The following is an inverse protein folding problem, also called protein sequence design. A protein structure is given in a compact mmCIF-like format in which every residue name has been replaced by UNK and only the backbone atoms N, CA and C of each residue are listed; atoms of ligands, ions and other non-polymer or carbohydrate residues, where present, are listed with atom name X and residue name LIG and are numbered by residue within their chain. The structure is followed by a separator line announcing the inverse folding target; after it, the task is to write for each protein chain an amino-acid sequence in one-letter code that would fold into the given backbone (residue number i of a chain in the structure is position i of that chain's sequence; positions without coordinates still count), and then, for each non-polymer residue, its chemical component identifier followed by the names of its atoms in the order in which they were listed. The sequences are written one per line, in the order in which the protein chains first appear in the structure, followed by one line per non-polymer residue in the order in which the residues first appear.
data_IF_503791636901
#
_entry.id   IF_503791636901
#
_cell.length_a   1.000
_cell.length_b   1.000
_cell.length_c   1.000
_cell.angle_alpha   90.00
_cell.angle_beta   90.00
_cell.angle_gamma   90.00
#
_symmetry.space_group_name_H-M   'P 1'
#
loop_
_entity.id
_entity.type
_entity.pdbx_description
1 polymer ?
#
# COMPACT_ATOMS: atom_id res chain seq x y z
N UNK A 1 4.41 25.94 -17.15
CA UNK A 1 3.78 24.54 -16.94
C UNK A 1 2.43 24.28 -16.76
N UNK A 2 1.72 23.89 -17.38
CA UNK A 2 0.22 23.53 -17.75
C UNK A 2 -0.49 22.94 -16.64
N UNK A 3 -0.94 22.73 -15.50
CA UNK A 3 -1.37 21.83 -14.37
C UNK A 3 -2.75 21.48 -15.29
N UNK A 4 -2.52 20.35 -15.86
CA UNK A 4 -4.07 19.76 -16.09
C UNK A 4 -5.41 20.04 -15.30
N UNK A 5 -6.13 20.15 -14.80
CA UNK A 5 -7.12 20.09 -13.61
C UNK A 5 -8.18 18.89 -13.77
N UNK A 6 -8.09 18.36 -14.83
CA UNK A 6 -9.05 17.13 -15.12
C UNK A 6 -8.23 16.35 -14.62
N UNK A 7 -6.78 16.13 -14.08
CA UNK A 7 -6.53 15.11 -13.30
C UNK A 7 -7.12 14.89 -12.08
N UNK A 8 -7.27 16.82 -11.39
CA UNK A 8 -7.81 16.54 -10.06
C UNK A 8 -9.31 16.13 -9.66
N UNK A 9 -10.04 16.36 -10.64
CA UNK A 9 -11.63 15.83 -10.63
C UNK A 9 -11.62 14.33 -10.54
N UNK A 10 -12.80 14.24 -9.33
CA UNK A 10 -12.94 13.18 -8.75
C UNK A 10 -13.37 12.16 -9.75
N UNK A 11 -14.13 12.57 -10.89
CA UNK A 11 -14.90 11.79 -12.08
C UNK A 11 -13.79 11.48 -12.86
N UNK A 12 -12.71 11.59 -13.05
CA UNK A 12 -11.79 11.12 -13.71
C UNK A 12 -10.68 10.14 -13.42
N UNK A 13 -11.31 9.74 -12.04
CA UNK A 13 -10.17 9.30 -10.63
C UNK A 13 -9.92 7.47 -10.96
N UNK A 14 -10.64 6.87 -11.74
CA UNK A 14 -10.86 5.35 -12.62
C UNK A 14 -10.53 5.61 -13.61
N UNK A 15 -9.61 6.93 -14.63
CA UNK A 15 -9.17 6.75 -16.07
C UNK A 15 -7.70 6.95 -15.41
N UNK A 16 -6.82 6.95 -16.50
CA UNK A 16 -5.41 6.98 -16.97
C UNK A 16 -5.39 8.74 -16.63
N UNK A 17 -4.20 8.94 -15.52
CA UNK A 17 -3.85 10.32 -16.18
C UNK A 17 -3.33 11.05 -17.44
N UNK A 18 -3.32 12.19 -17.88
CA UNK A 18 -3.33 13.02 -19.48
C UNK A 18 -2.00 12.71 -19.03
N UNK A 19 -0.53 12.74 -18.23
CA UNK A 19 0.46 13.04 -18.44
C UNK A 19 1.04 12.07 -16.80
N UNK A 20 1.69 11.57 -17.69
CA UNK A 20 2.36 10.37 -16.93
C UNK A 20 4.02 10.23 -17.11
N UNK A 21 4.96 11.46 -17.12
CA UNK A 21 5.91 12.08 -16.48
C UNK A 21 6.09 12.16 -15.37
N UNK A 22 7.73 11.48 -15.01
CA UNK A 22 7.78 11.76 -13.27
C UNK A 22 6.98 12.82 -12.55
N UNK A 23 7.77 13.87 -12.94
CA UNK A 23 7.38 15.35 -11.86
C UNK A 23 5.52 15.23 -11.87
N UNK A 24 4.67 14.45 -12.66
CA UNK A 24 3.14 14.89 -13.24
C UNK A 24 2.97 13.70 -11.73
N UNK A 25 3.17 12.72 -12.24
CA UNK A 25 3.09 12.06 -11.15
C UNK A 25 3.86 11.90 -9.55
N UNK A 26 4.83 12.75 -9.12
CA UNK A 26 5.19 13.45 -8.28
C UNK A 26 3.56 14.33 -7.48
N UNK A 27 3.43 15.16 -8.52
CA UNK A 27 2.60 16.19 -7.78
C UNK A 27 1.07 15.38 -7.80
N UNK A 28 0.64 14.31 -8.72
CA UNK A 28 -0.68 13.58 -8.35
C UNK A 28 -0.54 12.81 -6.76
N UNK A 29 0.90 12.32 -6.56
CA UNK A 29 0.93 11.67 -5.68
C UNK A 29 0.79 12.66 -4.31
N UNK A 30 1.73 13.47 -4.39
CA UNK A 30 1.08 14.26 -3.58
C UNK A 30 -0.03 15.22 -2.88
N UNK A 31 -0.67 15.49 -4.09
CA UNK A 31 -2.29 15.69 -3.96
C UNK A 31 -2.87 14.83 -2.95
N UNK A 32 -2.85 13.38 -3.66
CA UNK A 32 -4.05 12.23 -3.11
C UNK A 32 -3.26 11.87 -1.54
N UNK A 33 -1.62 12.22 -1.22
CA UNK A 33 -1.43 11.98 0.06
C UNK A 33 -1.60 13.50 0.93
N UNK A 34 -1.59 14.20 0.28
CA UNK A 34 -2.17 15.14 1.06
C UNK A 34 -4.00 15.53 1.87
N UNK A 35 -4.74 14.90 0.64
CA UNK A 35 -5.46 14.69 1.14
C UNK A 35 -5.97 13.70 2.07
N UNK A 36 -5.71 12.07 1.87
CA UNK A 36 -5.15 11.17 2.55
C UNK A 36 -5.15 11.70 3.95
N UNK A 37 -4.10 12.54 4.24
CA UNK A 37 -3.58 12.75 5.68
C UNK A 37 -5.05 13.96 6.08
N UNK A 38 -5.69 14.94 5.28
CA UNK A 38 -6.85 15.41 5.93
C UNK A 38 -7.92 14.63 6.60
N UNK A 39 -8.06 13.53 5.96
CA UNK A 39 -8.96 12.33 5.93
C UNK A 39 -8.62 11.61 7.35
N UNK A 40 -7.01 11.40 7.10
CA UNK A 40 -6.45 10.60 8.42
C UNK A 40 -6.79 11.58 9.96
N UNK A 41 -6.46 12.49 9.64
CA UNK A 41 -6.76 13.51 10.49
C UNK A 41 -8.00 13.79 11.18
N UNK A 42 -9.18 14.17 10.48
CA UNK A 42 -10.31 14.62 10.95
C UNK A 42 -10.84 13.08 11.06
N UNK A 43 -10.97 12.08 10.25
CA UNK A 43 -11.53 10.53 10.88
C UNK A 43 -10.77 10.58 12.41
N UNK A 44 -9.78 10.28 12.54
CA UNK A 44 -9.26 10.55 13.83
C UNK A 44 -9.33 11.42 15.04
N UNK A 45 -9.84 12.06 14.77
CA UNK A 45 -10.74 13.67 15.59
C UNK A 45 -11.75 13.03 15.84
N UNK A 46 -12.29 12.63 14.86
CA UNK A 46 -14.22 12.56 15.03
C UNK A 46 -14.10 11.13 15.97
N UNK A 47 -13.11 10.31 15.63
CA UNK A 47 -13.52 8.56 15.96
C UNK A 47 -13.19 9.19 17.86
N UNK A 48 -12.06 9.67 18.21
CA UNK A 48 -11.85 10.60 19.71
C UNK A 48 -12.89 10.86 20.44
N UNK A 49 -13.71 11.67 19.52
CA UNK A 49 -14.56 13.03 20.06
C UNK A 49 -16.08 12.10 20.09
N UNK A 50 -16.02 11.12 19.61
CA UNK A 50 -17.69 10.44 19.28
C UNK A 50 -17.46 8.79 20.03
N UNK A 51 -16.23 8.12 20.04
CA UNK A 51 -16.51 6.94 20.68
C UNK A 51 -15.50 7.22 22.30
N UNK A 52 -16.39 6.78 23.02
CA UNK A 52 -15.93 6.64 24.42
C UNK A 52 -14.59 5.76 24.36
N UNK A 53 -13.67 6.21 25.03
CA UNK A 53 -12.58 5.21 25.17
C UNK A 53 -11.85 5.01 24.13
N UNK A 54 -11.55 5.93 23.03
CA UNK A 54 -11.08 5.48 21.45
C UNK A 54 -9.78 5.85 21.85
N UNK A 55 -8.70 5.12 21.85
CA UNK A 55 -7.33 5.38 21.85
C UNK A 55 -6.62 5.13 20.11
N UNK A 56 -6.02 5.88 19.67
CA UNK A 56 -5.43 5.66 18.39
C UNK A 56 -4.21 4.73 18.43
N UNK A 57 -4.64 3.58 17.35
CA UNK A 57 -4.18 2.48 16.89
C UNK A 57 -2.59 2.82 16.63
N UNK A 58 -1.22 2.76 18.00
CA UNK A 58 0.04 2.51 17.39
C UNK A 58 0.61 1.08 16.84
N UNK A 59 0.84 1.83 15.45
CA UNK A 59 1.49 0.50 14.99
C UNK A 59 2.90 -0.12 14.81
N UNK A 60 3.41 -0.79 15.62
CA UNK A 60 5.02 -0.69 15.54
C UNK A 60 5.08 -0.75 14.23
N UNK A 61 6.18 -0.11 13.59
CA UNK A 61 6.82 0.08 11.83
C UNK A 61 8.22 -0.17 12.07
N UNK A 62 8.79 -1.10 11.18
CA UNK A 62 10.51 -1.14 11.09
C UNK A 62 10.66 -0.35 10.56
N UNK A 63 11.94 -0.15 9.92
CA UNK A 63 12.53 0.29 8.32
C UNK A 63 12.08 -0.40 7.20
N UNK A 64 12.57 -2.13 7.70
CA UNK A 64 12.26 -3.04 6.44
C UNK A 64 10.55 -3.59 6.23
N UNK A 65 9.58 -2.87 7.39
CA UNK A 65 8.16 -2.93 6.78
C UNK A 65 8.06 -2.12 6.56
N UNK A 66 8.13 -0.88 6.56
CA UNK A 66 8.08 0.28 5.97
C UNK A 66 8.57 0.30 4.73
N UNK A 67 9.77 -0.28 4.31
CA UNK A 67 9.85 0.05 2.93
C UNK A 67 9.45 -0.72 1.92
N UNK A 68 9.20 -2.75 2.85
CA UNK A 68 8.55 -3.53 1.85
C UNK A 68 7.34 -3.67 1.66
N UNK A 69 6.36 -2.89 2.50
CA UNK A 69 4.80 -2.52 2.56
C UNK A 69 4.70 -2.01 1.44
N UNK A 70 5.53 -0.70 0.98
CA UNK A 70 4.81 -0.34 -0.27
C UNK A 70 5.09 -1.31 -1.69
N UNK A 71 6.16 -2.32 -1.98
CA UNK A 71 6.04 -3.37 -2.55
C UNK A 71 5.26 -4.88 -2.62
N UNK A 72 5.31 -4.87 -1.55
CA UNK A 72 4.29 -5.92 -1.20
C UNK A 72 2.50 -5.71 -1.38
N UNK A 73 2.15 -4.35 -0.67
CA UNK A 73 0.72 -4.40 -1.06
C UNK A 73 0.20 -3.32 -2.66
N UNK A 74 1.38 -2.46 -3.22
CA UNK A 74 0.98 -2.38 -4.46
C UNK A 74 1.16 -3.46 -5.39
N UNK A 75 1.68 -4.80 -4.81
CA UNK A 75 1.87 -5.83 -6.14
C UNK A 75 0.59 -6.68 -5.46
N UNK A 76 0.03 -7.15 -4.55
CA UNK A 76 -1.33 -7.45 -4.47
C UNK A 76 -2.22 -7.15 -5.01
N UNK A 77 -2.62 -5.62 -4.33
CA UNK A 77 -3.94 -5.19 -4.73
C UNK A 77 -4.09 -4.41 -5.76
N UNK A 78 -3.10 -4.09 -6.63
CA UNK A 78 -2.89 -3.02 -7.45
C UNK A 78 -2.15 -3.59 -9.11
N UNK A 79 -1.12 -4.23 -8.62
CA UNK A 79 -0.55 -4.83 -9.53
C UNK A 79 -0.94 -6.32 -10.22
N UNK A 80 -0.98 -7.40 -9.55
CA UNK A 80 -1.78 -9.03 -9.58
C UNK A 80 -3.12 -8.65 -10.19
N UNK A 81 -4.01 -7.50 -10.24
CA UNK A 81 -5.13 -7.56 -10.47
C UNK A 81 -5.01 -6.70 -11.77
N UNK A 82 -4.35 -5.72 -11.83
CA UNK A 82 -3.80 -5.36 -13.35
C UNK A 82 -3.42 -5.93 -14.41
N UNK A 83 -2.40 -6.74 -14.21
CA UNK A 83 -1.82 -8.06 -15.33
C UNK A 83 -3.11 -8.62 -15.41
N UNK A 84 -3.84 -9.18 -14.41
CA UNK A 84 -5.23 -10.10 -14.96
C UNK A 84 -6.48 -9.58 -15.36
N UNK A 85 -6.50 -8.35 -15.30
CA UNK A 85 -7.79 -7.79 -15.67
C UNK A 85 -7.60 -6.98 -16.59
N UNK A 86 -6.60 -5.48 -15.97
CA UNK A 86 -6.72 -4.37 -16.72
C UNK A 86 -7.70 -3.56 -16.44
N UNK A 87 -8.70 -4.05 -15.77
CA UNK A 87 -9.64 -3.15 -15.38
C UNK A 87 -9.78 -1.93 -14.00
N UNK A 88 -10.09 -0.96 -14.74
CA UNK A 88 -9.77 0.09 -13.16
C UNK A 88 -11.10 -0.46 -12.26
N UNK A 89 -12.06 -1.12 -12.54
CA UNK A 89 -12.97 -1.46 -11.62
C UNK A 89 -12.71 -2.51 -10.76
N UNK A 90 -12.00 -3.58 -10.95
CA UNK A 90 -11.39 -4.64 -10.65
C UNK A 90 -10.21 -4.24 -9.71
N UNK A 91 -9.48 -3.56 -9.53
CA UNK A 91 -8.47 -2.36 -9.47
C UNK A 91 -8.72 -1.53 -8.01
N UNK A 92 -10.46 -0.97 -8.32
CA UNK A 92 -11.42 -0.61 -7.49
C UNK A 92 -11.60 -1.34 -5.82
N UNK A 93 -11.87 -2.75 -6.56
CA UNK A 93 -12.22 -3.72 -5.49
C UNK A 93 -11.46 -3.72 -5.04
N UNK A 94 -10.85 -4.20 -5.33
CA UNK A 94 -8.90 -4.63 -4.47
C UNK A 94 -8.50 -3.34 -3.62
N UNK A 95 -8.43 -2.35 -3.96
CA UNK A 95 -8.26 -1.48 -3.27
C UNK A 95 -9.14 -1.08 -2.36
N UNK A 96 -10.47 -1.40 -2.13
CA UNK A 96 -11.18 -1.54 -1.24
C UNK A 96 -10.77 -2.17 0.05
N UNK A 97 -10.81 -3.61 -0.72
CA UNK A 97 -10.23 -4.43 0.44
C UNK A 97 -9.05 -4.27 0.81
N UNK A 98 -7.99 -3.57 0.45
CA UNK A 98 -7.10 -3.42 1.21
C UNK A 98 -6.98 -1.92 1.99
N UNK A 99 -7.88 -0.90 2.14
CA UNK A 99 -8.57 0.14 2.49
C UNK A 99 -9.15 -0.66 4.19
N UNK A 100 -9.93 -1.47 3.42
CA UNK A 100 -10.78 -2.19 4.62
C UNK A 100 -9.70 -3.01 5.91
N UNK A 101 -8.65 -3.21 5.13
CA UNK A 101 -7.79 -4.01 6.28
C UNK A 101 -7.10 -3.09 6.90
N UNK A 102 -6.80 -1.72 6.67
CA UNK A 102 -6.28 -0.80 7.52
C UNK A 102 -7.02 -0.65 8.29
N UNK A 103 -8.28 -0.62 8.60
CA UNK A 103 -9.32 -0.72 9.93
C UNK A 103 -8.97 -2.00 10.84
N UNK A 104 -8.23 -2.54 10.64
CA UNK A 104 -7.71 -3.63 11.71
C UNK A 104 -6.61 -3.76 11.96
N UNK A 105 -6.39 -3.51 13.26
CA UNK A 105 -4.86 -3.63 14.32
C UNK A 105 -5.41 -5.15 14.98
N UNK A 106 -4.24 -5.89 14.67
CA UNK A 106 -3.63 -6.71 15.45
C UNK A 106 -4.12 -7.56 16.64
N UNK A 107 -5.21 -8.62 16.82
CA UNK A 107 -4.96 -8.86 18.37
C UNK A 107 -6.14 -8.33 19.02
N UNK A 108 -7.17 -7.29 18.34
CA UNK A 108 -8.02 -6.62 18.99
C UNK A 108 -9.34 -6.23 18.52
N UNK A 109 -10.43 -6.77 18.22
CA UNK A 109 -11.57 -6.10 17.49
C UNK A 109 -12.76 -5.46 17.96
N UNK A 110 -12.21 -4.58 18.85
CA UNK A 110 -12.94 -3.39 19.15
C UNK A 110 -13.28 -2.06 18.52
N UNK A 111 -14.39 -1.62 18.99
CA UNK A 111 -14.94 -0.19 18.66
C UNK A 111 -13.81 0.66 18.50
N UNK A 112 -13.50 0.90 19.76
CA UNK A 112 -12.22 1.69 20.26
C UNK A 112 -10.80 1.29 19.83
N UNK A 113 -10.47 0.81 19.40
CA UNK A 113 -9.18 0.01 18.96
C UNK A 113 -9.12 0.13 17.09
N UNK A 114 -10.29 0.44 16.66
CA UNK A 114 -9.95 0.17 14.80
C UNK A 114 -9.81 1.70 14.53
N UNK A 115 -8.42 1.29 13.52
CA UNK A 115 -7.64 2.39 12.49
C UNK A 115 -8.28 2.99 11.75
N UNK A 116 -9.82 3.85 12.48
CA UNK A 116 -10.20 4.76 11.70
C UNK A 116 -9.42 5.95 11.15
N UNK A 117 -8.53 6.30 11.02
CA UNK A 117 -7.69 6.97 10.77
C UNK A 117 -6.84 6.24 9.54
N UNK A 118 -6.21 4.87 9.52
CA UNK A 118 -5.59 4.40 9.09
C UNK A 118 -6.23 3.86 7.56
N UNK A 119 -7.35 3.42 7.74
CA UNK A 119 -8.78 3.09 6.43
C UNK A 119 -8.81 4.53 6.06
N UNK A 120 -9.18 5.73 6.55
CA UNK A 120 -9.05 6.68 5.96
C UNK A 120 -8.17 7.48 5.33
N UNK A 121 -6.87 7.08 5.63
CA UNK A 121 -5.61 7.74 5.00
C UNK A 121 -5.30 6.85 3.65
N UNK A 122 -5.91 5.74 3.76
CA UNK A 122 -5.84 4.26 2.49
C UNK A 122 -6.75 5.25 1.12
N UNK A 123 -8.26 5.84 1.61
CA UNK A 123 -9.03 5.94 0.44
C UNK A 123 -8.66 6.70 -0.75
N UNK A 124 -8.05 7.93 -0.34
CA UNK A 124 -7.11 9.14 -1.58
C UNK A 124 -6.16 8.35 -1.74
N UNK A 125 -5.24 7.42 -1.65
CA UNK A 125 -4.26 6.00 -2.04
C UNK A 125 -4.92 5.22 -3.07
N UNK A 126 -5.91 4.24 -2.62
CA UNK A 126 -6.61 3.92 -3.83
C UNK A 126 -6.54 5.07 -5.19
N UNK A 127 -6.90 5.97 -5.28
CA UNK A 127 -6.92 5.91 -6.67
C UNK A 127 -5.73 7.13 -6.84
N UNK A 128 -4.77 6.98 -6.48
CA UNK A 128 -3.61 7.35 -6.70
C UNK A 128 -2.64 5.86 -7.41
N UNK A 129 -3.07 5.08 -6.68
CA UNK A 129 -2.34 3.58 -7.33
C UNK A 129 -3.36 2.98 -8.38
N UNK A 130 -4.52 2.81 -8.02
CA UNK A 130 -5.10 2.40 -9.91
C UNK A 130 -4.69 3.42 -11.22
N UNK A 131 -4.96 4.68 -10.54
CA UNK A 131 -4.05 5.96 -11.93
C UNK A 131 -2.96 5.49 -12.29
N UNK A 132 -1.99 5.30 -11.23
CA UNK A 132 -0.48 5.03 -11.56
C UNK A 132 -0.62 3.65 -12.30
N UNK A 133 -0.80 2.78 -12.16
CA UNK A 133 -1.25 1.57 -12.85
C UNK A 133 -1.42 1.42 -13.92
N UNK A 134 -2.53 2.07 -14.50
CA UNK A 134 -3.77 1.82 -15.89
C UNK A 134 -3.09 2.97 -16.73
N UNK A 135 -2.25 3.97 -15.97
CA UNK A 135 -1.09 4.85 -16.57
C UNK A 135 -0.06 4.11 -17.30
N UNK A 136 0.56 2.94 -16.94
CA UNK A 136 1.97 2.12 -17.09
C UNK A 136 2.76 2.19 -16.40
N UNK A 137 2.60 3.00 -15.02
CA UNK A 137 3.05 3.52 -14.20
C UNK A 137 3.37 2.93 -12.83
N UNK A 138 2.78 1.75 -12.62
CA UNK A 138 2.86 0.89 -11.66
C UNK A 138 4.10 0.46 -10.53
N UNK A 139 5.52 1.03 -11.49
CA UNK A 139 7.03 0.75 -10.30
C UNK A 139 7.08 2.53 -9.67
N UNK A 140 6.48 3.61 -10.30
CA UNK A 140 6.52 4.69 -9.62
C UNK A 140 5.48 4.61 -8.42
N UNK A 141 4.32 3.87 -8.13
CA UNK A 141 3.00 3.55 -7.05
C UNK A 141 4.31 3.10 -5.86
N UNK A 142 4.41 1.83 -6.61
CA UNK A 142 5.62 0.72 -5.32
C UNK A 142 6.20 1.82 -5.28
N UNK A 143 7.37 2.33 -5.76
CA UNK A 143 8.48 3.04 -5.29
C UNK A 143 8.09 4.64 -4.42
N UNK A 144 7.05 5.37 -4.63
CA UNK A 144 6.68 6.16 -4.11
C UNK A 144 5.88 5.70 -2.93
N UNK A 145 5.03 4.63 -2.67
CA UNK A 145 4.45 4.21 -1.89
C UNK A 145 5.51 3.31 -0.28
N UNK A 146 6.74 2.93 -0.60
CA UNK A 146 7.64 2.72 -0.01
C UNK A 146 8.24 4.07 0.97
N UNK A 147 8.76 4.73 -0.57
CA UNK A 147 9.23 6.12 0.41
C UNK A 147 8.52 6.82 0.88
N UNK A 148 7.22 7.01 0.84
CA UNK A 148 5.96 7.63 1.55
C UNK A 148 5.90 7.16 3.04
N UNK A 149 5.90 5.28 3.41
CA UNK A 149 5.79 4.63 4.48
C UNK A 149 7.05 5.00 5.52
N UNK A 150 8.61 4.99 4.29
CA UNK A 150 9.87 5.42 4.78
C UNK A 150 10.21 6.49 5.52
N UNK A 151 9.48 7.27 4.66
CA UNK A 151 9.41 9.13 4.76
C UNK A 151 9.04 9.28 6.13
N UNK A 152 7.95 8.72 6.59
CA UNK A 152 6.58 8.93 7.76
C UNK A 152 7.64 8.54 8.89
N UNK A 153 7.82 7.20 8.93
CA UNK A 153 9.00 6.55 9.89
C UNK A 153 9.80 6.75 10.32
N UNK A 154 10.93 7.47 9.71
CA UNK A 154 12.07 8.33 9.97
C UNK A 154 11.55 9.61 10.63
N UNK A 155 10.22 10.49 9.63
CA UNK A 155 10.21 11.58 11.10
C UNK A 155 10.05 11.12 12.02
N UNK A 156 8.84 10.42 12.55
CA UNK A 156 7.84 9.91 13.97
C UNK A 156 9.67 9.37 14.78
N UNK A 157 10.43 8.95 14.27
CA UNK A 157 11.91 9.13 14.46
C UNK A 157 12.76 9.87 15.13
N UNK A 158 13.05 11.09 14.26
CA UNK A 158 13.81 12.13 14.43
C UNK A 158 13.29 12.57 15.50
N UNK A 159 11.61 12.83 15.27
CA UNK A 159 10.93 13.71 16.56
C UNK A 159 11.05 13.12 18.13
N UNK A 160 11.28 12.08 17.83
CA UNK A 160 11.40 11.37 19.36
C UNK A 160 10.14 10.45 19.17
N UNK A 161 9.46 10.81 19.04
CA UNK A 161 7.61 10.12 18.55
C UNK A 161 7.92 8.58 18.88
N UNK A 162 8.66 7.79 18.49
CA UNK A 162 8.61 6.52 18.39
C UNK A 162 10.48 5.77 18.37
N UNK A 163 10.77 4.73 18.86
CA UNK A 163 12.32 4.15 17.89
C UNK A 163 11.76 3.64 16.78
N UNK A 164 13.06 3.55 16.08
CA UNK A 164 13.42 2.75 15.05
C UNK A 164 14.28 1.90 14.79
N UNK A 165 13.38 0.82 14.74
CA UNK A 165 14.67 -0.33 14.46
C UNK A 165 14.89 -0.72 12.58
N UNK A 166 15.90 -1.20 12.18
CA UNK A 166 16.01 -1.35 11.01
C UNK A 166 14.81 -3.24 11.04
N UNK A 167 15.39 -4.04 11.81
CA UNK A 167 14.11 -5.17 11.54
C UNK A 167 14.07 -5.29 13.09
N UNK A 168 12.67 -5.81 13.59
CA UNK A 168 12.05 -6.39 14.72
C UNK A 168 12.58 -7.35 15.24
N UNK A 169 11.56 -8.15 14.15
CA UNK A 169 11.51 -9.65 14.33
C UNK A 169 11.70 -10.37 13.30
N UNK A 170 11.32 -11.70 13.39
CA UNK A 170 11.31 -12.57 12.13
C UNK A 170 10.14 -11.96 11.06
N UNK A 171 8.73 -11.58 11.71
CA UNK A 171 7.96 -10.84 10.50
C UNK A 171 8.62 -10.23 9.53
N UNK A 172 9.56 -9.46 10.32
CA UNK A 172 9.99 -7.80 9.54
C UNK A 172 10.72 -8.84 8.13
N UNK A 173 11.67 -10.37 8.37
CA UNK A 173 12.51 -10.68 7.66
C UNK A 173 11.49 -11.16 6.37
N UNK A 174 10.39 -12.38 6.85
CA UNK A 174 9.45 -12.64 6.09
C UNK A 174 8.74 -12.27 5.41
N UNK A 175 8.25 -10.23 5.78
CA UNK A 175 7.45 -10.04 5.07
C UNK A 175 8.27 -9.17 3.75
N UNK A 176 9.40 -8.76 4.19
CA UNK A 176 10.56 -8.68 2.91
C UNK A 176 10.89 -9.76 2.02
N UNK A 177 10.85 -10.99 2.42
CA UNK A 177 10.98 -11.82 1.69
C UNK A 177 9.14 -12.16 0.85
N UNK A 178 8.42 -12.10 1.12
CA UNK A 178 6.78 -11.78 0.91
C UNK A 178 7.14 -11.38 -0.29
N UNK A 179 7.13 -9.77 0.36
CA UNK A 179 7.39 -8.38 -0.68
C UNK A 179 8.03 -8.51 -2.06
N UNK A 180 9.62 -9.11 -1.93
CA UNK A 180 10.35 -9.63 -3.06
C UNK A 180 9.41 -10.66 -4.03
N UNK A 181 9.21 -11.37 -3.56
CA UNK A 181 8.18 -12.92 -4.11
C UNK A 181 6.92 -12.28 -4.66
N UNK A 182 6.21 -11.54 -4.41
CA UNK A 182 4.93 -11.01 -4.65
C UNK A 182 5.50 -9.88 -6.30
N UNK A 183 6.84 -9.17 -5.74
CA UNK A 183 7.04 -8.37 -6.94
C UNK A 183 7.70 -9.02 -8.10
N UNK A 184 8.15 -10.23 -7.73
CA UNK A 184 8.65 -11.23 -8.75
C UNK A 184 7.49 -11.39 -9.80
N UNK A 185 6.20 -12.42 -9.16
CA UNK A 185 5.28 -12.55 -9.79
C UNK A 185 4.53 -11.40 -10.61
N UNK A 186 4.75 -9.68 -10.03
CA UNK A 186 4.14 -8.57 -10.60
C UNK A 186 5.22 -8.81 -12.04
N UNK A 187 6.71 -8.90 -12.13
CA UNK A 187 7.32 -8.85 -13.02
C UNK A 187 7.63 -9.75 -13.54
N UNK A 188 7.37 -10.66 -13.51
CA UNK A 188 7.40 -11.94 -14.49
C UNK A 188 5.68 -11.81 -15.31
N UNK A 189 4.70 -11.23 -14.98
CA UNK A 189 3.27 -10.74 -15.21
C UNK A 189 3.41 -9.73 -16.54
N UNK A 190 4.64 -8.76 -16.15
CA UNK A 190 4.92 -7.88 -16.88
C UNK A 190 5.72 -7.69 -18.19
N UNK A 191 6.84 -9.01 -17.57
CA UNK A 191 7.38 -9.39 -19.23
C UNK A 191 6.46 -10.96 -19.78
N UNK A 192 5.83 -11.01 -19.16
CA UNK A 192 5.02 -12.24 -19.68
C UNK A 192 3.85 -11.30 -21.12
N UNK A 193 3.60 -10.14 -20.77
CA UNK A 193 3.28 -9.66 -21.74
C UNK A 193 4.01 -8.93 -22.79
N UNK A 194 5.09 -9.12 -22.69
CA UNK A 194 6.09 -8.89 -23.90
C UNK A 194 6.69 -9.82 -24.55
N UNK A 195 6.69 -11.14 -23.84
CA UNK A 195 7.30 -12.32 -24.45
C UNK A 195 6.40 -13.73 -23.73
N UNK A 196 6.24 -14.75 -24.64
CA UNK A 196 5.66 -15.92 -23.82
C UNK A 196 6.23 -16.36 -22.66
N UNK A 197 6.21 -16.07 -21.11
CA UNK A 197 6.81 -16.46 -20.29
C UNK A 197 6.32 -18.10 -19.46
N UNK A 198 7.67 -19.15 -19.64
CA UNK A 198 7.07 -20.38 -19.11
C UNK A 198 6.28 -20.23 -17.36
N UNK A 199 4.46 -20.52 -17.90
CA UNK A 199 4.07 -20.26 -16.14
C UNK A 199 4.56 -21.35 -15.27
N UNK A 200 5.97 -22.37 -15.59
CA UNK A 200 6.34 -22.54 -14.22
C UNK A 200 7.10 -21.72 -13.10
N UNK A 201 7.70 -20.65 -13.98
CA UNK A 201 8.30 -19.90 -13.76
C UNK A 201 7.84 -19.19 -12.53
N UNK A 202 6.61 -18.87 -11.97
CA UNK A 202 5.84 -18.00 -11.20
C UNK A 202 5.42 -18.98 -9.89
N UNK A 203 5.69 -20.65 -9.70
CA UNK A 203 5.55 -21.59 -8.82
C UNK A 203 6.72 -20.76 -8.03
N UNK A 204 8.33 -20.78 -8.59
CA UNK A 204 8.76 -19.87 -7.35
C UNK A 204 8.53 -19.29 -6.64
N UNK A 205 8.35 -18.05 -6.92
CA UNK A 205 7.84 -16.95 -5.73
C UNK A 205 6.31 -17.49 -4.66
N UNK A 206 5.46 -18.37 -5.62
CA UNK A 206 4.39 -18.77 -4.89
C UNK A 206 5.08 -19.62 -3.84
N UNK A 207 5.83 -20.62 -4.43
CA UNK A 207 6.50 -21.50 -3.14
C UNK A 207 6.81 -20.54 -1.61
N UNK A 208 7.91 -19.73 -2.01
CA UNK A 208 8.17 -19.03 -1.45
C UNK A 208 7.26 -18.06 -0.43
N UNK A 209 6.22 -17.94 -1.10
CA UNK A 209 5.41 -17.11 -0.22
C UNK A 209 4.61 -18.16 0.65
N UNK A 210 4.23 -19.10 0.31
CA UNK A 210 3.76 -19.74 0.67
C UNK A 210 4.31 -21.27 1.87
N UNK A 211 5.82 -20.82 1.80
CA UNK A 211 6.25 -21.34 2.90
C UNK A 211 6.88 -19.98 4.14
N UNK A 212 6.84 -18.80 4.02
CA UNK A 212 6.76 -17.64 4.64
C UNK A 212 5.60 -17.74 5.52
N UNK A 213 4.24 -18.11 4.48
CA UNK A 213 2.92 -18.34 5.70
C UNK A 213 3.16 -19.00 6.20
N UNK A 214 3.62 -20.24 5.77
CA UNK A 214 3.72 -21.62 6.54
C UNK A 214 4.68 -21.04 8.61
N UNK A 215 6.01 -20.65 8.02
CA UNK A 215 6.73 -20.23 9.34
C UNK A 215 6.02 -19.56 10.11
N UNK A 216 5.19 -18.05 9.61
CA UNK A 216 4.79 -17.66 10.47
C UNK A 216 3.73 -17.95 11.17
N UNK A 217 2.72 -18.86 10.79
CA UNK A 217 1.89 -20.10 11.20
C UNK A 217 2.29 -20.74 12.43
N UNK A 218 3.51 -21.49 11.90
CA UNK A 218 4.33 -22.01 12.95
C UNK A 218 5.32 -21.37 13.93
N UNK A 219 5.12 -20.71 13.58
CA UNK A 219 6.03 -19.69 15.13
C UNK A 219 4.94 -18.63 15.76
N UNK A 220 3.83 -19.09 16.14
CA UNK A 220 2.82 -18.52 16.40
C UNK A 220 2.43 -16.96 16.02
N UNK A 221 2.52 -16.54 15.46
CA UNK A 221 2.67 -15.29 14.99
C UNK A 221 1.55 -13.95 14.40
N UNK A 222 0.52 -15.09 14.56
CA UNK A 222 -0.41 -14.41 14.60
C UNK A 222 -1.48 -13.94 15.50
#
# INVERSE_FOLDING_TARGET
MKVEISDFNPRTWLKPYKRNNILHLSMMALFYHALSMALMYTGSFLAKSTIAGYETPDFPVSVALALSAGLLEESVFFGIPYFMTGNPVILFGAGMVWSSLHLFSYGVYSVETLAYGGFLLSIPHIFFSIRTWISGKGWFAIAFHSGWNFSFLIIYCVLGIRQCSIINDTHDVLNVIMAVAVGMIVYLAFKNKTRQINRFYYLIPVAVILVSLAILYVTGSF
#
